data_IF_920591029420
#
_entry.id   IF_920591029420
#
_cell.length_a   1.000
_cell.length_b   1.000
_cell.length_c   1.000
_cell.angle_alpha   90.00
_cell.angle_beta   90.00
_cell.angle_gamma   90.00
#
_symmetry.space_group_name_H-M   'P 1'
#
loop_
_entity.id
_entity.type
_entity.pdbx_description
1 polymer ?
#
# COMPACT_ATOMS: atom_id res chain seq x y z
N UNK A 1 26.62 4.39 -17.26
CA UNK A 1 26.30 3.65 -16.13
C UNK A 1 26.43 2.12 -15.93
N UNK A 2 26.64 1.50 -14.94
CA UNK A 2 27.06 -0.08 -14.92
C UNK A 2 26.10 -0.54 -13.57
N UNK A 3 25.32 -1.37 -13.84
CA UNK A 3 24.67 -2.19 -12.54
C UNK A 3 25.08 -3.41 -12.19
N UNK A 4 25.60 -3.89 -11.00
CA UNK A 4 25.90 -4.89 -10.18
C UNK A 4 25.16 -5.33 -9.47
N UNK A 5 24.12 -6.69 -10.01
CA UNK A 5 23.34 -7.38 -8.61
C UNK A 5 24.05 -7.80 -7.77
N UNK A 6 23.82 -7.63 -6.66
CA UNK A 6 24.58 -8.21 -5.22
C UNK A 6 23.63 -9.53 -5.10
N UNK A 7 22.24 -9.44 -4.52
CA UNK A 7 21.70 -10.63 -4.41
C UNK A 7 20.29 -10.21 -4.75
N UNK A 8 19.58 -11.93 -4.98
CA UNK A 8 17.92 -11.76 -5.14
C UNK A 8 17.18 -12.33 -3.99
N UNK A 9 16.25 -11.95 -3.20
CA UNK A 9 15.59 -12.13 -2.62
C UNK A 9 14.17 -12.46 -3.12
N UNK A 10 13.42 -13.05 -2.06
CA UNK A 10 11.74 -13.17 -2.16
C UNK A 10 10.99 -11.73 -2.69
N UNK A 11 11.09 -10.59 -1.88
CA UNK A 11 10.10 -9.31 -2.29
C UNK A 11 11.37 -8.87 -3.16
N UNK A 12 12.40 -8.34 -2.91
CA UNK A 12 12.95 -7.27 -3.61
C UNK A 12 14.26 -8.12 -4.02
N UNK A 13 15.27 -7.36 -4.99
CA UNK A 13 16.32 -7.65 -5.24
C UNK A 13 17.50 -6.33 -4.89
N UNK A 14 18.75 -6.88 -4.26
CA UNK A 14 19.73 -5.63 -4.30
C UNK A 14 20.65 -5.36 -5.03
N UNK A 15 21.20 -4.35 -5.46
CA UNK A 15 22.03 -3.74 -6.43
C UNK A 15 22.65 -3.11 -5.91
N UNK A 16 23.50 -2.98 -6.74
CA UNK A 16 25.08 -1.38 -6.20
C UNK A 16 25.53 -0.95 -7.69
N UNK A 17 24.14 0.22 -7.91
CA UNK A 17 24.47 0.97 -9.59
C UNK A 17 25.69 2.22 -9.41
N UNK A 18 26.34 2.40 -10.48
CA UNK A 18 27.49 3.37 -10.64
C UNK A 18 26.64 4.45 -10.97
N UNK A 19 25.80 5.68 -10.14
CA UNK A 19 25.19 6.92 -11.45
C UNK A 19 26.39 8.23 -11.45
N UNK A 20 25.70 9.16 -12.31
CA UNK A 20 26.03 10.28 -12.39
C UNK A 20 25.27 11.43 -12.10
N UNK A 21 24.96 12.02 -11.00
CA UNK A 21 23.93 12.97 -10.25
C UNK A 21 23.93 14.27 -11.29
N UNK A 22 23.06 14.59 -10.99
CA UNK A 22 22.71 15.84 -11.42
C UNK A 22 23.84 16.91 -11.19
N UNK A 23 24.90 17.19 -10.19
CA UNK A 23 25.37 17.88 -10.03
C UNK A 23 27.20 17.18 -10.47
N UNK A 24 26.98 16.50 -11.85
CA UNK A 24 28.14 15.66 -12.42
C UNK A 24 28.94 14.83 -11.48
N UNK A 25 28.56 14.73 -10.27
CA UNK A 25 29.88 13.54 -9.66
C UNK A 25 29.25 12.07 -9.49
N UNK A 26 30.30 11.12 -9.51
CA UNK A 26 30.21 9.62 -9.87
C UNK A 26 29.71 9.69 -8.42
N UNK A 27 28.86 8.59 -8.18
CA UNK A 27 28.61 8.16 -7.08
C UNK A 27 28.03 6.59 -7.01
N UNK A 28 28.18 5.82 -6.01
CA UNK A 28 27.56 4.40 -6.27
C UNK A 28 26.49 4.64 -4.97
N UNK A 29 25.79 3.88 -5.87
CA UNK A 29 24.23 3.75 -5.03
C UNK A 29 23.63 2.14 -4.42
N UNK A 30 23.47 1.80 -3.03
CA UNK A 30 22.98 0.28 -2.73
C UNK A 30 21.22 0.95 -3.10
N UNK A 31 20.56 0.16 -4.24
CA UNK A 31 19.25 -0.16 -4.16
C UNK A 31 18.64 -1.14 -4.26
N UNK A 32 17.50 -1.37 -3.16
CA UNK A 32 16.54 -2.37 -3.17
C UNK A 32 15.19 -2.37 -4.37
N UNK A 33 16.01 -2.78 -5.35
CA UNK A 33 14.55 -2.91 -6.86
C UNK A 33 13.96 -3.91 -6.24
N UNK A 34 12.39 -2.78 -6.42
CA UNK A 34 11.09 -3.22 -6.05
C UNK A 34 10.15 -3.39 -7.37
N UNK A 35 9.14 -3.91 -7.36
CA UNK A 35 8.49 -4.47 -8.63
C UNK A 35 7.33 -2.98 -8.56
N UNK A 36 7.04 -2.65 -7.42
CA UNK A 36 6.62 -1.22 -7.15
C UNK A 36 5.25 -2.45 -6.15
N UNK A 37 3.87 -1.51 -5.73
CA UNK A 37 3.12 -1.97 -5.54
C UNK A 37 1.36 -0.83 -5.46
N UNK A 38 0.39 -1.86 -4.69
CA UNK A 38 -0.75 -0.88 -4.81
C UNK A 38 -1.20 -1.44 -3.88
N UNK A 39 -2.02 -0.47 -3.06
CA UNK A 39 -2.97 -0.11 -1.73
C UNK A 39 -4.46 0.81 -1.66
N UNK A 40 -5.15 -0.10 -1.43
CA UNK A 40 -6.93 0.67 -1.38
C UNK A 40 -7.56 0.69 -0.49
N UNK A 41 -8.23 1.98 0.16
CA UNK A 41 -9.20 2.21 1.18
C UNK A 41 -10.39 1.63 0.66
N UNK A 42 -11.09 0.47 1.63
CA UNK A 42 -12.35 -0.15 1.18
C UNK A 42 -13.32 1.07 1.82
N UNK A 43 -14.34 0.89 1.09
CA UNK A 43 -15.28 1.35 1.84
C UNK A 43 -16.34 0.65 1.93
N UNK A 44 -17.10 0.54 3.04
CA UNK A 44 -18.53 -0.13 3.29
C UNK A 44 -19.61 0.84 3.32
N UNK A 45 -20.71 -0.02 2.92
CA UNK A 45 -22.00 1.11 2.76
C UNK A 45 -22.24 1.87 3.53
N UNK A 46 -21.81 1.22 4.93
CA UNK A 46 -21.91 2.15 6.13
C UNK A 46 -21.43 3.02 6.56
N UNK A 47 -20.61 3.61 5.66
CA UNK A 47 -19.25 4.34 5.74
C UNK A 47 -18.00 4.49 6.26
N UNK A 48 -18.27 3.21 7.35
CA UNK A 48 -16.89 2.69 7.62
C UNK A 48 -16.24 2.27 6.70
N UNK A 49 -14.45 2.37 7.10
CA UNK A 49 -13.57 1.61 6.03
C UNK A 49 -13.18 0.07 6.77
N UNK A 50 -12.34 -1.22 5.97
CA UNK A 50 -11.95 -2.12 5.96
C UNK A 50 -10.82 -1.95 6.10
N UNK A 51 -10.14 -2.20 6.98
CA UNK A 51 -8.96 -2.05 7.47
C UNK A 51 -8.29 -3.14 7.97
N UNK A 52 -6.92 -3.65 7.47
CA UNK A 52 -6.42 -5.26 8.26
C UNK A 52 -5.59 -4.81 9.08
N UNK A 53 -5.67 -5.83 10.25
CA UNK A 53 -4.38 -5.84 11.14
C UNK A 53 -3.31 -6.90 10.89
N UNK A 54 -2.01 -6.49 10.05
CA UNK A 54 -1.40 -7.85 9.92
C UNK A 54 -0.18 -7.73 10.40
N UNK A 55 0.89 -8.42 10.68
CA UNK A 55 1.62 -9.07 11.37
C UNK A 55 2.65 -8.90 10.38
N UNK A 56 3.32 -7.79 11.00
CA UNK A 56 5.14 -7.39 10.04
C UNK A 56 5.72 -7.56 11.35
N UNK A 57 7.22 -8.68 10.73
CA UNK A 57 8.15 -8.90 11.70
C UNK A 57 9.01 -8.05 11.36
N UNK A 58 9.31 -7.06 10.21
CA UNK A 58 10.33 -6.11 10.13
C UNK A 58 10.06 -4.67 11.13
N UNK A 59 8.42 -4.82 11.44
CA UNK A 59 7.84 -3.95 12.67
C UNK A 59 8.03 -4.47 13.97
N UNK A 60 8.00 -5.65 14.26
CA UNK A 60 8.20 -6.35 15.53
C UNK A 60 6.62 -6.62 15.78
N UNK A 61 5.89 -6.69 15.11
CA UNK A 61 4.28 -6.60 15.55
C UNK A 61 3.25 -6.17 14.58
N UNK A 62 2.11 -6.26 15.06
CA UNK A 62 1.18 -6.03 14.54
C UNK A 62 0.88 -4.93 13.52
N UNK A 63 0.19 -4.37 12.78
CA UNK A 63 0.06 -2.82 12.29
C UNK A 63 -1.50 -2.53 11.87
N UNK A 64 -1.80 -1.70 11.65
CA UNK A 64 -3.10 -1.18 11.05
C UNK A 64 -2.88 -0.88 9.67
N UNK A 65 -3.08 -1.78 9.11
CA UNK A 65 -2.80 -1.60 7.34
C UNK A 65 -4.23 -1.17 6.43
N UNK A 66 -4.19 -0.83 5.15
CA UNK A 66 -5.02 -0.59 4.06
C UNK A 66 -4.74 -2.06 3.05
N UNK A 67 -5.64 -2.98 2.67
CA UNK A 67 -5.04 -4.05 1.88
C UNK A 67 -4.23 -3.29 0.75
N UNK A 68 -3.31 -4.30 0.65
CA UNK A 68 -1.96 -3.90 -0.26
C UNK A 68 -0.92 -5.01 -1.01
N UNK A 69 -0.78 -4.74 -1.64
CA UNK A 69 0.36 -5.68 -1.93
C UNK A 69 1.50 -5.80 -3.61
N UNK A 70 1.82 -6.58 -4.22
CA UNK A 70 3.11 -5.97 -5.23
C UNK A 70 2.63 -6.33 -6.18
N UNK A 71 2.97 -5.54 -7.26
CA UNK A 71 2.58 -5.42 -8.74
C UNK A 71 2.94 -6.79 -9.45
N UNK A 72 2.21 -7.77 -10.07
CA UNK A 72 2.83 -8.79 -10.87
C UNK A 72 4.20 -7.98 -11.80
N UNK A 73 3.88 -9.26 -12.72
CA UNK A 73 5.55 -8.16 -13.80
C UNK A 73 4.28 -7.66 -15.00
N UNK A 74 4.29 -6.49 -15.21
CA UNK A 74 3.18 -5.96 -16.26
C UNK A 74 1.47 -5.89 -15.98
N UNK A 75 1.57 -5.95 -14.48
CA UNK A 75 0.69 -5.54 -13.67
C UNK A 75 -0.25 -4.23 -13.55
N UNK A 76 -1.39 -3.58 -14.32
CA UNK A 76 -1.56 -2.07 -13.97
C UNK A 76 -1.89 -2.05 -12.38
N UNK A 77 -1.50 -0.77 -11.64
CA UNK A 77 -1.77 -1.08 -10.38
C UNK A 77 -3.22 -0.99 -9.69
N UNK A 78 -4.39 -0.52 -10.36
CA UNK A 78 -5.54 -0.66 -10.48
C UNK A 78 -5.93 -2.41 -9.72
N UNK A 79 -5.22 -3.31 -11.00
CA UNK A 79 -5.88 -4.14 -10.78
C UNK A 79 -5.38 -5.20 -9.67
N UNK A 80 -3.74 -5.02 -9.59
CA UNK A 80 -3.06 -5.03 -8.55
C UNK A 80 -4.17 -4.92 -6.99
N UNK A 81 -4.60 -3.84 -6.89
CA UNK A 81 -5.32 -3.15 -5.25
C UNK A 81 -6.62 -3.98 -5.56
N UNK A 82 -7.32 -4.09 -6.70
CA UNK A 82 -8.26 -4.83 -7.29
C UNK A 82 -8.09 -6.54 -6.22
N UNK A 83 -7.39 -7.01 -6.72
CA UNK A 83 -6.76 -8.24 -6.70
C UNK A 83 -6.64 -8.74 -4.84
N UNK A 84 -5.67 -7.38 -4.48
CA UNK A 84 -5.09 -7.93 -3.08
C UNK A 84 -6.28 -7.26 -2.46
N UNK A 85 -7.14 -6.87 -2.46
CA UNK A 85 -8.45 -6.32 -1.96
C UNK A 85 -9.33 -7.84 -1.33
N UNK A 86 -9.31 -8.24 -3.16
CA UNK A 86 -10.08 -9.87 -3.06
C UNK A 86 -9.50 -10.71 -1.84
N UNK A 87 -7.65 -10.92 -2.46
CA UNK A 87 -7.22 -11.83 -1.44
C UNK A 87 -6.97 -11.60 -0.51
N UNK A 88 -6.56 -10.66 0.83
CA UNK A 88 -6.75 -10.24 2.28
C UNK A 88 -8.16 -9.83 2.56
N UNK A 89 -9.16 -9.39 2.10
CA UNK A 89 -10.19 -9.44 2.81
C UNK A 89 -11.49 -9.98 2.45
N UNK A 90 -11.22 -10.68 1.44
CA UNK A 90 -12.72 -11.29 0.69
C UNK A 90 -13.89 -10.55 0.27
N UNK A 91 -13.55 -9.32 -0.05
CA UNK A 91 -14.45 -8.42 -1.20
C UNK A 91 -13.78 -8.08 -2.46
N UNK A 92 -14.58 -7.93 -3.54
CA UNK A 92 -14.60 -7.10 -4.66
C UNK A 92 -15.40 -6.05 -4.77
N UNK A 93 -14.39 -4.67 -5.07
CA UNK A 93 -15.41 -3.52 -5.43
C UNK A 93 -16.14 -3.52 -7.10
N UNK A 94 -17.13 -2.85 -6.84
CA UNK A 94 -17.46 -2.34 -8.06
C UNK A 94 -16.87 -1.28 -8.93
N UNK A 95 -16.71 -0.38 -8.16
CA UNK A 95 -15.89 0.75 -8.05
C UNK A 95 -14.41 1.39 -7.25
N UNK A 96 -13.48 1.77 -8.44
CA UNK A 96 -11.98 1.59 -8.02
C UNK A 96 -11.46 3.28 -8.23
N UNK A 97 -11.05 3.89 -7.64
CA UNK A 97 -10.53 5.22 -7.73
C UNK A 97 -8.90 5.49 -6.98
N UNK A 98 -8.54 6.33 -8.58
CA UNK A 98 -7.06 6.36 -8.07
C UNK A 98 -7.15 7.55 -7.40
N UNK A 99 -6.28 7.37 -5.74
CA UNK A 99 -6.17 8.64 -4.99
C UNK A 99 -4.92 9.55 -5.38
N UNK A 100 -3.83 8.62 -5.34
CA UNK A 100 -2.93 9.35 -5.82
C UNK A 100 -1.48 8.44 -5.75
N UNK A 101 -0.20 8.42 -5.16
CA UNK A 101 1.11 7.30 -5.41
C UNK A 101 2.10 8.07 -4.55
N UNK A 102 2.56 7.16 -3.99
CA UNK A 102 3.95 7.59 -2.90
C UNK A 102 5.24 6.83 -2.91
N UNK A 103 6.43 7.49 -2.62
CA UNK A 103 7.53 6.76 -2.75
C UNK A 103 7.89 7.15 -1.09
N UNK A 104 7.91 5.43 -0.59
CA UNK A 104 7.79 5.43 1.03
C UNK A 104 9.03 5.54 1.56
N UNK A 105 10.05 5.12 0.74
CA UNK A 105 11.41 5.69 1.22
C UNK A 105 12.54 5.39 0.26
N UNK A 106 12.41 6.51 -0.83
CA UNK A 106 13.15 6.69 -1.58
C UNK A 106 14.61 6.79 -1.41
N UNK A 107 15.01 6.73 -0.45
CA UNK A 107 16.65 7.15 -0.12
C UNK A 107 16.88 5.55 -0.56
N UNK A 108 16.48 4.41 -0.52
CA UNK A 108 17.16 3.35 -0.75
C UNK A 108 16.29 2.22 -1.71
N UNK A 109 15.03 2.74 -2.31
CA UNK A 109 14.25 1.77 -2.83
C UNK A 109 13.59 2.14 -3.73
N UNK A 110 13.22 1.63 -5.16
CA UNK A 110 12.61 2.44 -6.17
C UNK A 110 10.84 1.78 -5.91
N UNK A 111 10.59 1.51 -5.03
CA UNK A 111 9.06 0.67 -4.91
C UNK A 111 8.50 2.23 -4.85
N UNK A 112 7.46 2.00 -5.32
CA UNK A 112 6.06 3.43 -5.69
C UNK A 112 5.13 2.21 -5.56
N UNK A 113 3.94 2.93 -4.32
CA UNK A 113 3.23 2.44 -3.90
C UNK A 113 1.70 3.40 -4.49
N UNK A 114 1.27 2.54 -5.81
CA UNK A 114 -0.47 3.31 -6.14
C UNK A 114 -0.97 3.03 -5.47
N UNK A 115 -1.22 4.55 -4.97
CA UNK A 115 -2.91 4.21 -3.61
C UNK A 115 -4.25 4.62 -4.29
N UNK A 116 -5.37 3.95 -3.62
CA UNK A 116 -6.93 3.82 -4.56
C UNK A 116 -7.49 4.18 -3.45
N UNK A 117 -9.17 4.03 -3.35
CA UNK A 117 -9.90 3.76 -2.62
C UNK A 117 -11.12 2.72 -3.96
N UNK A 118 -11.91 2.07 -3.01
CA UNK A 118 -12.81 0.84 -3.31
C UNK A 118 -13.91 1.20 -2.85
N UNK A 119 -15.10 0.74 -3.77
CA UNK A 119 -16.36 1.18 -3.19
C UNK A 119 -17.14 -0.17 -3.46
N UNK A 120 -18.55 -0.09 -3.10
CA UNK A 120 -19.74 -1.00 -3.67
C UNK A 120 -19.25 -2.64 -3.63
N UNK A 121 -18.59 -2.52 -2.56
CA UNK A 121 -17.89 -3.71 -1.84
C UNK A 121 -19.30 -4.73 -2.12
N UNK A 122 -18.70 -6.38 -2.69
CA UNK A 122 -19.39 -7.29 -2.14
C UNK A 122 -18.85 -8.37 -2.21
N UNK A 123 -19.42 -9.45 -1.19
CA UNK A 123 -18.49 -10.50 -0.62
C UNK A 123 -18.09 -11.47 -1.45
N UNK A 124 -17.40 -11.97 -1.24
CA UNK A 124 -15.75 -12.91 -2.36
C UNK A 124 -15.65 -13.81 -1.65
N UNK A 125 -14.37 -14.60 -1.92
CA UNK A 125 -13.94 -15.26 -0.98
C UNK A 125 -12.49 -14.76 -0.61
N UNK A 126 -11.96 -15.00 0.50
CA UNK A 126 -10.73 -14.40 1.13
C UNK A 126 -9.84 -15.73 0.62
N UNK A 127 -8.38 -15.60 0.21
CA UNK A 127 -7.75 -16.20 -0.07
C UNK A 127 -6.07 -15.81 0.42
N UNK A 128 -5.18 -15.90 0.99
CA UNK A 128 -3.85 -15.38 2.08
C UNK A 128 -3.02 -16.23 1.82
N UNK A 129 -2.13 -15.88 1.00
CA UNK A 129 -0.59 -16.39 1.19
C UNK A 129 -0.35 -17.25 2.14
N UNK A 130 0.82 -17.63 2.59
CA UNK A 130 1.06 -18.82 3.67
C UNK A 130 1.70 -17.85 4.91
N UNK A 131 2.10 -16.89 4.22
CA UNK A 131 3.35 -15.68 5.28
C UNK A 131 2.12 -14.47 5.39
N UNK A 132 0.73 -14.47 5.07
CA UNK A 132 -0.32 -13.47 5.72
C UNK A 132 -0.78 -13.97 6.71
N UNK A 133 -0.41 -13.16 8.50
CA UNK A 133 -1.28 -13.51 9.12
C UNK A 133 -1.72 -12.26 9.41
N UNK A 134 -3.24 -12.08 8.83
CA UNK A 134 -4.01 -10.81 9.42
C UNK A 134 -5.32 -10.96 9.70
N UNK A 135 -6.16 -10.09 9.65
CA UNK A 135 -7.45 -10.02 10.44
C UNK A 135 -8.02 -8.64 9.81
N UNK A 136 -9.27 -9.09 9.94
CA UNK A 136 -10.15 -7.92 9.52
C UNK A 136 -10.65 -7.06 10.18
N UNK A 137 -10.39 -5.84 10.42
CA UNK A 137 -10.87 -4.64 11.20
C UNK A 137 -11.55 -3.23 10.89
N UNK A 138 -13.17 -3.67 10.37
CA UNK A 138 -14.11 -2.49 10.34
C UNK A 138 -14.11 -1.16 10.98
N UNK A 139 -13.69 -0.01 11.11
CA UNK A 139 -13.45 0.65 11.44
C UNK A 139 -14.16 1.98 10.93
N UNK A 140 -15.01 3.15 12.02
CA UNK A 140 -15.28 4.21 11.53
C UNK A 140 -14.69 5.62 10.63
N UNK A 141 -14.52 5.61 9.51
CA UNK A 141 -13.53 6.14 8.69
C UNK A 141 -13.28 7.75 9.84
N UNK A 142 -13.66 8.30 10.17
CA UNK A 142 -13.54 9.56 11.15
C UNK A 142 -12.64 8.74 12.33
N UNK A 143 -12.73 7.69 12.85
CA UNK A 143 -11.69 6.71 13.72
C UNK A 143 -10.49 6.79 13.16
N UNK A 144 -10.30 6.36 11.74
CA UNK A 144 -9.36 5.83 11.22
C UNK A 144 -8.41 7.15 11.48
N UNK A 145 -9.30 8.57 10.70
CA UNK A 145 -8.43 9.67 10.29
C UNK A 145 -7.71 9.97 11.82
N UNK A 146 -8.66 9.98 12.93
CA UNK A 146 -8.09 10.14 14.38
C UNK A 146 -6.73 9.55 14.71
N UNK A 147 -6.65 8.12 14.57
CA UNK A 147 -5.67 7.09 14.76
C UNK A 147 -4.55 7.51 14.23
N UNK A 148 -4.47 8.09 12.23
CA UNK A 148 -3.88 8.51 11.67
C UNK A 148 -2.93 9.53 12.65
N UNK A 149 -3.78 10.41 12.87
CA UNK A 149 -3.52 11.45 13.99
C UNK A 149 -2.83 11.80 14.92
N UNK A 150 -3.23 10.69 15.86
CA UNK A 150 -2.65 10.01 17.20
C UNK A 150 -1.31 9.57 16.99
N UNK A 151 -0.79 9.18 15.96
CA UNK A 151 -0.12 8.26 15.22
C UNK A 151 0.26 6.87 15.62
N UNK A 152 -1.47 5.73 15.93
CA UNK A 152 -1.83 4.89 15.99
C UNK A 152 -1.83 4.31 14.97
N UNK A 153 -2.03 4.69 14.07
CA UNK A 153 -1.68 4.03 12.24
C UNK A 153 0.07 4.40 12.05
N UNK A 154 0.58 3.86 11.96
CA UNK A 154 2.15 3.94 11.92
C UNK A 154 2.37 3.58 10.42
N UNK A 155 1.89 2.85 9.84
CA UNK A 155 2.07 2.70 8.07
C UNK A 155 2.03 2.91 7.41
N UNK A 156 3.42 3.71 6.55
CA UNK A 156 2.74 5.33 6.13
C UNK A 156 1.93 5.39 4.77
N UNK A 157 1.47 3.84 4.21
CA UNK A 157 0.53 4.02 2.91
C UNK A 157 -0.78 4.71 3.54
N UNK A 158 -0.86 3.30 4.66
CA UNK A 158 -2.11 3.17 5.22
C UNK A 158 -2.71 4.96 5.86
N UNK A 159 -1.91 5.60 6.41
CA UNK A 159 -1.70 7.12 6.77
C UNK A 159 -2.09 7.92 5.90
N UNK A 160 -1.19 7.67 4.70
CA UNK A 160 -1.63 8.81 3.15
C UNK A 160 -2.63 8.48 2.35
N UNK A 161 -3.11 7.05 2.36
CA UNK A 161 -4.20 6.45 1.84
C UNK A 161 -5.47 6.98 2.59
N UNK A 162 -5.27 7.13 3.49
CA UNK A 162 -6.80 7.73 4.42
C UNK A 162 -6.60 9.39 4.43
N UNK A 163 -5.56 10.07 4.82
CA UNK A 163 -5.92 11.29 4.39
C UNK A 163 -6.04 11.94 2.96
N UNK A 164 -5.26 11.34 2.26
CA UNK A 164 -5.93 11.47 0.93
C UNK A 164 -7.30 11.16 0.25
N UNK A 165 -8.26 10.09 1.05
CA UNK A 165 -9.31 9.43 0.88
C UNK A 165 -10.19 10.99 1.54
N UNK A 166 -9.75 11.21 2.61
CA UNK A 166 -10.66 12.44 3.25
C UNK A 166 -10.64 13.68 2.56
N UNK A 167 -9.37 13.51 1.69
CA UNK A 167 -9.31 15.02 0.95
C UNK A 167 -10.73 15.09 -0.11
N UNK A 168 -10.89 14.08 -0.40
CA UNK A 168 -12.26 13.57 -1.55
C UNK A 168 -13.37 13.68 -1.01
N UNK A 169 -13.51 12.69 0.16
CA UNK A 169 -14.49 12.57 0.70
C UNK A 169 -15.49 14.11 2.27
N UNK A 170 -14.58 15.04 2.30
CA UNK A 170 -15.18 15.97 2.92
C UNK A 170 -16.49 16.93 1.64
N UNK A 171 -16.42 16.33 0.83
CA UNK A 171 -17.54 16.89 0.20
C UNK A 171 -19.14 16.24 0.12
N UNK A 172 -19.15 14.94 0.79
CA UNK A 172 -20.26 13.93 0.15
C UNK A 172 -20.67 13.65 0.96
N UNK A 173 -20.39 13.32 2.37
CA UNK A 173 -21.24 13.05 3.82
C UNK A 173 -21.41 13.80 5.15
N UNK A 174 -22.10 14.95 4.70
CA UNK A 174 -22.16 16.15 5.62
C UNK A 174 -23.44 17.28 5.36
N UNK A 175 -24.46 16.53 5.08
CA UNK A 175 -25.56 17.07 4.78
C UNK A 175 -26.75 15.71 4.96
#
# INVERSE_FOLDING_TARGET
>A
MSERRIQRGARFELITDRVTLPNGKSALVDLLKHPGAAAVVPFLDDGRVLLIRQYRYAAGGYLLEVPAGKLDPGEAPERCATRELEEETGYRAGRVEKLGAIWPSPGFTDEKIHLFAAHDLCLAEQRLEDDEVLSLVPMAFEDALRRVRAGEIEDAKTGMALLLAAQRWTGGYGR
#
